data_IF_405321078301
#
_entry.id   IF_405321078301
#
_cell.length_a   1.000
_cell.length_b   1.000
_cell.length_c   1.000
_cell.angle_alpha   90.00
_cell.angle_beta   90.00
_cell.angle_gamma   90.00
#
_symmetry.space_group_name_H-M   'P 1'
#
loop_
_entity.id
_entity.type
_entity.pdbx_description
1 polymer ?
#
# COMPACT_ATOMS: atom_id res chain seq x y z
N UNK A 1 22.97 1.04 10.05
CA UNK A 1 22.77 1.42 8.32
C UNK A 1 21.51 0.42 8.40
N UNK A 2 20.29 0.67 7.54
CA UNK A 2 19.51 -0.53 7.04
C UNK A 2 20.39 -0.66 6.16
N UNK A 3 19.84 -1.88 5.41
CA UNK A 3 19.92 -2.71 3.92
C UNK A 3 18.55 -3.06 3.43
N UNK A 4 18.63 -1.93 2.08
CA UNK A 4 17.56 -2.28 1.16
C UNK A 4 17.51 -3.36 0.35
N UNK A 5 18.72 -3.54 -0.19
CA UNK A 5 19.33 -4.60 -1.53
C UNK A 5 18.33 -5.71 -1.54
N UNK A 6 17.92 -6.71 -0.54
CA UNK A 6 16.84 -7.46 -0.52
C UNK A 6 15.51 -7.03 0.51
N UNK A 7 14.48 -7.63 0.48
CA UNK A 7 13.51 -8.12 1.57
C UNK A 7 13.98 -8.42 2.42
N UNK A 8 14.87 -9.84 2.36
CA UNK A 8 15.29 -10.62 3.69
C UNK A 8 16.37 -9.98 4.54
N UNK A 9 16.83 -8.98 3.80
CA UNK A 9 18.31 -8.01 4.53
C UNK A 9 17.52 -7.11 5.19
N UNK A 10 16.51 -6.17 4.67
CA UNK A 10 15.89 -5.26 5.03
C UNK A 10 14.79 -5.79 6.51
N UNK A 11 14.44 -6.97 6.27
CA UNK A 11 13.78 -7.56 7.79
C UNK A 11 15.16 -7.71 8.83
N UNK A 12 16.17 -8.21 8.57
CA UNK A 12 16.93 -9.03 9.28
C UNK A 12 17.73 -7.77 9.83
N UNK A 13 17.62 -6.36 9.33
CA UNK A 13 18.24 -5.07 9.85
C UNK A 13 17.19 -4.63 10.81
N UNK A 14 15.67 -4.71 10.75
CA UNK A 14 14.74 -4.26 11.27
C UNK A 14 14.05 -5.15 12.79
N UNK A 15 13.94 -6.80 11.95
CA UNK A 15 12.95 -7.52 13.28
C UNK A 15 13.89 -7.16 14.89
N UNK A 16 12.97 -6.97 15.88
CA UNK A 16 13.35 -6.70 16.99
C UNK A 16 13.24 -5.01 17.31
N UNK A 17 13.99 -4.52 16.07
CA UNK A 17 13.86 -3.07 16.31
C UNK A 17 12.77 -2.03 16.68
N UNK A 18 12.76 -1.12 17.47
CA UNK A 18 11.64 -0.04 17.19
C UNK A 18 12.13 1.56 16.61
N UNK A 19 11.18 1.50 15.40
CA UNK A 19 11.46 2.22 14.18
C UNK A 19 10.90 3.50 14.60
N UNK A 20 11.29 4.54 14.64
CA UNK A 20 10.91 6.20 15.02
C UNK A 20 10.55 6.00 16.36
N UNK A 21 8.59 6.36 16.19
CA UNK A 21 7.99 6.22 17.60
C UNK A 21 7.17 4.88 18.33
N UNK A 22 7.68 3.73 16.88
CA UNK A 22 6.98 2.75 17.17
C UNK A 22 5.47 1.99 16.68
N UNK A 23 5.36 3.46 16.15
CA UNK A 23 4.05 3.47 15.36
C UNK A 23 4.19 2.12 14.06
N UNK A 24 3.22 1.45 13.37
CA UNK A 24 2.83 0.64 11.85
C UNK A 24 3.36 1.79 11.12
N UNK A 25 3.12 3.31 11.02
CA UNK A 25 3.28 3.95 9.99
C UNK A 25 4.77 4.04 9.75
N UNK A 26 5.21 4.82 11.48
CA UNK A 26 6.37 4.70 11.09
C UNK A 26 7.89 3.86 10.38
N UNK A 27 7.53 2.27 10.73
CA UNK A 27 8.13 1.55 10.32
C UNK A 27 8.23 1.66 8.53
N UNK A 28 6.66 1.70 7.83
CA UNK A 28 6.89 1.84 6.58
C UNK A 28 7.09 3.12 5.87
N UNK A 29 7.05 3.89 6.90
CA UNK A 29 7.95 5.12 6.51
C UNK A 29 9.73 4.93 5.94
N UNK A 30 10.47 4.44 6.87
CA UNK A 30 11.32 3.89 6.63
C UNK A 30 12.19 3.65 5.17
N UNK A 31 11.36 2.38 4.46
CA UNK A 31 11.21 2.34 3.43
C UNK A 31 10.97 3.52 2.14
N UNK A 32 10.00 4.44 2.68
CA UNK A 32 9.80 5.50 1.73
C UNK A 32 11.00 6.62 2.15
N UNK A 33 11.27 7.10 3.18
CA UNK A 33 12.77 7.60 3.43
C UNK A 33 13.72 6.93 2.87
N UNK A 34 14.29 5.94 2.31
CA UNK A 34 15.01 5.13 1.40
C UNK A 34 15.14 5.60 -0.10
N UNK A 35 13.90 5.62 -0.48
CA UNK A 35 13.71 5.44 -1.40
C UNK A 35 13.42 7.34 -1.92
N UNK A 36 14.10 8.33 -0.98
CA UNK A 36 14.04 10.20 -1.29
C UNK A 36 12.78 10.43 -1.17
N UNK A 37 11.90 10.01 -0.94
CA UNK A 37 9.97 10.14 -0.33
C UNK A 37 9.59 9.90 1.02
N UNK A 38 8.68 10.41 1.20
CA UNK A 38 7.61 10.34 2.55
C UNK A 38 6.29 10.30 2.36
N UNK A 39 6.25 9.20 3.21
CA UNK A 39 4.44 8.76 3.73
C UNK A 39 3.45 9.31 4.13
N UNK A 40 2.42 9.91 3.40
CA UNK A 40 1.64 10.57 4.40
C UNK A 40 0.28 9.92 4.71
N UNK A 41 0.44 10.06 6.41
CA UNK A 41 -0.96 9.51 6.84
C UNK A 41 -2.17 10.25 6.77
N UNK A 42 -2.09 11.61 7.08
CA UNK A 42 -3.30 12.41 7.13
C UNK A 42 -4.07 11.98 5.99
N UNK A 43 -5.86 12.67 6.05
CA UNK A 43 -6.41 12.65 4.77
C UNK A 43 -6.35 13.84 4.28
N UNK A 44 -6.66 13.03 2.73
CA UNK A 44 -6.05 14.15 1.61
C UNK A 44 -6.74 15.41 1.25
N UNK A 45 -8.12 15.51 2.12
CA UNK A 45 -9.12 16.84 2.18
C UNK A 45 -8.22 17.70 3.31
N UNK A 46 -7.34 17.34 4.04
CA UNK A 46 -6.70 17.88 5.22
C UNK A 46 -5.45 17.27 5.56
N UNK A 47 -4.49 18.11 5.16
CA UNK A 47 -3.26 17.83 5.39
C UNK A 47 -2.50 18.43 6.86
N UNK A 48 -3.77 18.99 7.36
CA UNK A 48 -3.26 19.96 8.94
C UNK A 48 -3.99 19.17 10.07
N UNK A 49 -4.60 17.78 9.44
CA UNK A 49 -5.16 16.97 10.58
C UNK A 49 -4.02 16.21 11.37
N UNK A 50 -4.09 16.25 13.14
CA UNK A 50 -3.63 15.50 13.85
C UNK A 50 -4.03 13.91 13.62
N UNK A 51 -5.01 13.78 13.55
CA UNK A 51 -5.37 12.29 13.11
C UNK A 51 -4.93 11.57 12.29
N UNK A 52 -3.64 11.23 12.34
CA UNK A 52 -2.70 10.07 11.42
C UNK A 52 -3.09 8.86 11.59
N UNK A 53 -3.34 8.30 10.03
CA UNK A 53 -4.28 6.95 9.93
C UNK A 53 -3.45 6.42 8.46
N UNK A 54 -2.70 5.07 8.79
CA UNK A 54 -1.71 4.22 7.62
C UNK A 54 -2.85 3.70 6.41
N UNK A 55 -4.37 3.96 7.19
CA UNK A 55 -5.27 3.73 6.01
C UNK A 55 -5.64 4.73 5.00
N UNK A 56 -5.05 6.08 5.68
CA UNK A 56 -5.43 7.62 4.69
C UNK A 56 -4.12 7.69 3.99
N UNK A 57 -2.68 6.70 4.45
CA UNK A 57 -1.45 7.05 3.17
C UNK A 57 -1.85 5.98 1.96
N UNK A 58 -2.75 5.51 1.93
CA UNK A 58 -2.78 3.96 0.89
C UNK A 58 -3.12 5.10 -0.30
N UNK A 59 -4.64 5.98 0.22
CA UNK A 59 -5.02 7.05 -0.66
C UNK A 59 -4.55 8.35 -1.08
N UNK A 60 -3.72 8.52 -0.51
CA UNK A 60 -2.62 9.79 -0.49
C UNK A 60 -1.43 9.27 -1.82
N UNK A 61 -1.22 8.17 -1.51
CA UNK A 61 -0.25 7.94 -2.55
C UNK A 61 0.00 8.00 -4.12
N UNK A 62 -1.52 8.07 -4.77
CA UNK A 62 -1.88 8.01 -5.92
C UNK A 62 -1.68 9.89 -6.44
N UNK A 63 -1.59 10.70 -5.16
CA UNK A 63 -2.06 11.60 -5.50
C UNK A 63 -0.80 12.45 -5.49
N UNK A 64 0.33 12.16 -5.04
CA UNK A 64 1.75 12.63 -5.19
C UNK A 64 2.54 12.05 -5.75
N UNK A 65 2.28 10.31 -6.23
CA UNK A 65 3.49 9.68 -7.32
C UNK A 65 3.57 10.50 -8.89
N UNK A 66 3.09 10.87 -8.97
CA UNK A 66 2.68 11.95 -10.57
C UNK A 66 4.05 12.18 -11.02
N UNK A 67 5.15 12.83 -10.01
CA UNK A 67 5.95 13.00 -9.97
C UNK A 67 7.27 12.38 -9.75
N UNK A 68 7.36 11.72 -8.92
CA UNK A 68 7.74 10.92 -8.08
C UNK A 68 7.88 9.35 -7.94
N UNK A 69 9.25 8.66 -8.54
CA UNK A 69 9.72 7.16 -8.46
C UNK A 69 8.80 5.95 -8.84
N UNK A 70 9.30 5.12 -10.02
CA UNK A 70 9.05 4.08 -11.40
C UNK A 70 8.77 2.84 -10.19
N UNK A 71 9.35 3.08 -8.61
CA UNK A 71 9.54 1.70 -7.91
C UNK A 71 8.65 1.01 -7.06
N UNK A 72 7.30 1.66 -7.39
CA UNK A 72 6.05 0.92 -6.48
C UNK A 72 5.23 0.88 -7.44
N UNK A 73 4.74 -0.47 -7.35
CA UNK A 73 3.27 -1.32 -8.09
C UNK A 73 2.34 -1.24 -6.77
N UNK A 74 1.10 -0.68 -7.67
CA UNK A 74 0.01 -0.64 -6.68
C UNK A 74 -0.92 -1.98 -6.94
N UNK A 75 -0.66 -2.41 -5.64
CA UNK A 75 -1.72 -4.00 -5.58
C UNK A 75 -3.19 -3.72 -5.14
N UNK A 76 -4.32 -3.84 -5.87
CA UNK A 76 -5.78 -3.30 -5.31
C UNK A 76 -6.35 -4.97 -4.63
N UNK A 77 -5.63 -5.83 -5.68
CA UNK A 77 -6.90 -7.04 -4.96
C UNK A 77 -5.45 -8.11 -3.50
N UNK A 78 -6.08 -8.32 -2.56
CA UNK A 78 -5.65 -9.38 -1.75
C UNK A 78 -4.75 -10.74 -2.38
N UNK A 79 -5.90 -10.97 -3.41
CA UNK A 79 -5.12 -12.48 -3.80
C UNK A 79 -3.53 -11.88 -5.01
N UNK A 80 -3.39 -10.90 -4.90
CA UNK A 80 -2.52 -10.45 -5.84
C UNK A 80 -1.05 -10.10 -5.00
N UNK A 81 -1.21 -9.95 -3.67
CA UNK A 81 -0.42 -9.59 -2.58
C UNK A 81 0.43 -10.71 -2.67
N UNK A 82 2.13 -10.17 -2.67
CA UNK A 82 3.03 -11.21 -2.40
C UNK A 82 4.09 -10.85 -1.22
N UNK A 83 4.94 -11.88 -1.07
CA UNK A 83 5.98 -11.81 0.16
C UNK A 83 7.03 -10.74 -0.51
N UNK A 84 7.16 -9.34 0.76
CA UNK A 84 7.87 -8.33 0.48
C UNK A 84 6.51 -7.04 0.20
N UNK A 85 5.62 -7.43 0.12
CA UNK A 85 4.22 -6.14 -0.01
C UNK A 85 4.14 -5.34 0.93
N UNK A 86 3.90 -4.20 0.92
CA UNK A 86 3.50 -3.44 2.47
C UNK A 86 2.08 -3.25 1.98
N UNK A 87 1.61 -4.21 3.28
CA UNK A 87 0.16 -4.21 3.10
C UNK A 87 -0.81 -3.18 4.20
N UNK A 88 -2.08 -2.56 3.68
CA UNK A 88 -2.53 -1.91 4.18
C UNK A 88 -3.99 -2.21 4.61
N UNK A 89 -4.49 -2.27 5.82
CA UNK A 89 -5.21 -2.69 6.23
C UNK A 89 -6.51 -1.48 6.90
N UNK A 90 -7.55 -1.13 6.63
CA UNK A 90 -8.58 -0.41 6.84
C UNK A 90 -9.14 -0.26 8.70
N UNK A 91 -8.74 -1.90 9.65
CA UNK A 91 -9.65 -1.85 10.55
C UNK A 91 -9.06 -0.82 11.41
N UNK A 92 -10.18 -0.68 12.23
CA UNK A 92 -9.78 0.62 13.40
C UNK A 92 -9.98 1.98 13.02
N UNK A 93 -9.14 2.88 13.99
CA UNK A 93 -10.11 4.26 13.88
C UNK A 93 -9.10 4.47 12.87
N UNK A 94 -7.45 4.18 12.85
CA UNK A 94 -6.69 4.70 11.77
C UNK A 94 -5.65 3.48 10.96
N UNK A 95 -6.39 2.32 10.91
CA UNK A 95 -5.64 1.17 10.12
C UNK A 95 -4.73 0.54 10.57
N UNK A 96 -4.29 -0.11 9.84
CA UNK A 96 -2.35 -0.82 10.40
C UNK A 96 -1.50 -1.25 8.81
N UNK A 97 -0.67 -0.99 9.23
CA UNK A 97 0.11 -1.60 7.90
C UNK A 97 1.80 -2.28 8.38
N UNK A 98 2.01 -3.11 7.49
CA UNK A 98 3.08 -4.00 7.90
C UNK A 98 3.42 -4.97 5.95
N UNK A 99 4.79 -5.57 6.48
CA UNK A 99 5.05 -6.06 5.15
C UNK A 99 4.91 -7.32 5.28
N UNK A 100 4.61 -7.98 4.07
CA UNK A 100 4.25 -9.30 3.97
C UNK A 100 5.20 -10.42 3.84
N UNK A 101 5.28 -11.24 4.88
CA UNK A 101 6.48 -12.15 5.34
C UNK A 101 5.87 -13.26 4.32
N UNK A 102 4.64 -13.66 3.80
CA UNK A 102 4.10 -14.51 2.68
C UNK A 102 3.73 -14.32 1.48
N UNK A 103 3.16 -15.47 0.51
CA UNK A 103 1.98 -14.89 -0.66
C UNK A 103 0.57 -14.94 0.00
N UNK A 104 -0.42 -14.17 -0.12
CA UNK A 104 -1.25 -14.51 0.30
C UNK A 104 -2.19 -15.68 -0.33
N UNK A 105 -2.64 -16.59 0.18
CA UNK A 105 -2.72 -18.15 -0.08
C UNK A 105 -4.63 -18.24 0.21
N UNK A 106 -5.38 -17.33 0.60
CA UNK A 106 -6.81 -17.37 0.61
C UNK A 106 -7.56 -17.67 1.75
N UNK A 107 -6.24 -17.69 2.99
CA UNK A 107 -6.62 -18.24 4.11
C UNK A 107 -7.44 -16.99 5.28
N UNK A 108 -7.60 -16.01 4.86
CA UNK A 108 -8.05 -14.88 5.23
C UNK A 108 -7.51 -14.41 6.11
N UNK A 109 -6.11 -14.23 6.61
CA UNK A 109 -4.86 -14.37 7.39
C UNK A 109 -3.58 -14.17 6.52
N UNK A 110 -2.65 -13.06 6.89
CA UNK A 110 -1.28 -13.01 6.20
C UNK A 110 -0.39 -12.47 7.21
N UNK A 111 0.92 -13.54 7.52
CA UNK A 111 1.78 -12.89 7.96
C UNK A 111 2.31 -11.62 7.50
N UNK A 112 2.58 -10.68 8.49
CA UNK A 112 3.03 -9.34 8.33
C UNK A 112 4.29 -9.40 9.31
N UNK A 113 5.13 -8.64 8.88
CA UNK A 113 6.35 -7.71 9.63
C UNK A 113 5.97 -6.15 9.85
N UNK A 114 5.26 -6.32 11.27
CA UNK A 114 4.70 -4.56 11.32
C UNK A 114 5.51 -4.16 12.90
N UNK A 115 4.92 -3.13 13.33
CA UNK A 115 5.23 -2.47 14.71
C UNK A 115 3.42 -2.24 15.13
N UNK A 116 3.53 -1.39 16.44
CA UNK A 116 2.39 -1.49 17.33
C UNK A 116 1.46 -2.27 16.66
N UNK A 117 1.21 -3.79 16.42
CA UNK A 117 0.18 -4.71 15.94
C UNK A 117 -0.26 -5.60 17.56
N UNK A 118 -1.27 -5.18 17.97
CA UNK A 118 -1.44 -5.47 19.66
C UNK A 118 -0.94 -4.47 20.40
N UNK A 119 -0.25 -3.61 19.92
CA UNK A 119 0.05 -2.32 21.44
C UNK A 119 2.25 -2.79 21.06
N UNK A 120 2.32 -3.97 20.33
CA UNK A 120 4.22 -4.41 20.46
C UNK A 120 4.68 -3.13 19.82
N UNK A 121 5.66 -2.40 20.37
CA UNK A 121 6.21 -0.83 19.62
C UNK A 121 7.38 -1.25 18.56
N UNK A 122 7.99 -3.07 19.07
CA UNK A 122 8.84 -3.50 17.87
C UNK A 122 8.78 -3.69 16.95
N UNK A 123 9.34 -3.99 16.04
CA UNK A 123 9.03 -4.88 14.80
C UNK A 123 9.75 -6.35 14.53
N UNK A 124 7.59 -7.08 14.81
CA UNK A 124 8.16 -8.20 14.53
C UNK A 124 6.89 -8.79 13.75
N UNK A 125 7.10 -10.06 13.67
CA UNK A 125 5.68 -11.01 12.78
C UNK A 125 4.85 -11.11 13.35
N UNK A 126 3.97 -11.38 12.69
CA UNK A 126 3.04 -11.27 13.55
C UNK A 126 1.15 -12.09 12.30
N UNK A 127 0.15 -13.16 12.62
CA UNK A 127 -0.79 -12.85 11.67
C UNK A 127 -1.96 -12.25 11.72
N UNK A 128 -2.30 -11.44 10.81
CA UNK A 128 -2.86 -10.11 10.69
C UNK A 128 -4.16 -10.60 9.98
N UNK A 129 -5.24 -10.16 10.59
CA UNK A 129 -6.77 -10.37 9.71
C UNK A 129 -6.97 -9.55 8.51
N UNK A 130 -6.99 -10.13 7.47
CA UNK A 130 -6.72 -9.26 5.97
C UNK A 130 -8.77 -9.21 5.50
N UNK A 131 -9.73 -9.18 6.57
CA UNK A 131 -11.10 -8.48 6.53
C UNK A 131 -11.07 -7.23 5.85
N UNK A 132 -10.39 -6.43 6.70
CA UNK A 132 -10.43 -5.49 6.21
C UNK A 132 -9.45 -4.65 5.03
N UNK A 133 -8.63 -5.34 4.14
CA UNK A 133 -7.92 -5.37 3.54
C UNK A 133 -7.87 -3.91 2.51
N UNK A 134 -7.31 -2.68 2.67
CA UNK A 134 -7.36 -1.78 1.67
C UNK A 134 -6.63 -1.79 0.34
N UNK A 135 -5.53 -2.57 0.59
CA UNK A 135 -4.32 -2.31 -0.32
C UNK A 135 -3.01 -2.53 -0.18
N UNK A 136 -2.02 -2.85 -1.67
CA UNK A 136 -0.78 -2.90 -1.09
C UNK A 136 -0.07 -2.33 -2.17
N UNK A 137 1.34 -1.90 -1.71
CA UNK A 137 2.69 -1.72 -2.36
C UNK A 137 3.42 -2.55 -2.73
N UNK A 138 3.70 -3.08 -3.80
CA UNK A 138 5.37 -3.90 -4.41
C UNK A 138 6.68 -2.92 -4.29
N UNK A 139 7.58 -2.91 -3.91
CA UNK A 139 8.72 -2.49 -4.20
C UNK A 139 9.51 -3.36 -5.25
N UNK A 140 9.50 -3.06 -6.43
CA UNK A 140 9.99 -3.51 -7.84
C UNK A 140 11.39 -4.09 -7.53
N UNK A 141 12.07 -2.99 -6.65
CA UNK A 141 13.89 -3.71 -6.37
C UNK A 141 13.63 -4.65 -5.67
N UNK A 142 13.21 -5.31 -4.42
CA UNK A 142 13.00 -6.48 -3.98
C UNK A 142 12.80 -7.09 -5.46
N UNK A 143 13.36 -8.18 -5.11
CA UNK A 143 13.52 -9.72 -5.87
C UNK A 143 12.18 -10.40 -5.98
N UNK A 144 11.06 -9.82 -5.19
CA UNK A 144 9.79 -10.10 -5.50
C UNK A 144 9.54 -10.75 -6.67
N UNK A 145 8.87 -11.47 -6.77
CA UNK A 145 8.28 -11.82 -8.29
C UNK A 145 7.29 -11.02 -8.61
N UNK A 146 7.25 -10.20 -9.60
CA UNK A 146 6.49 -8.90 -10.45
C UNK A 146 5.13 -9.57 -10.33
N UNK A 147 3.52 -8.32 -9.80
CA UNK A 147 2.50 -9.13 -9.31
C UNK A 147 2.46 -9.34 -11.00
N UNK A 148 1.36 -10.31 -11.29
CA UNK A 148 0.75 -10.56 -12.39
C UNK A 148 -0.49 -9.34 -12.31
N UNK A 149 0.05 -8.44 -13.52
CA UNK A 149 -1.01 -7.10 -13.05
C UNK A 149 -2.32 -7.40 -13.03
N UNK A 150 -3.20 -6.47 -12.34
CA UNK A 150 -4.61 -6.52 -11.96
C UNK A 150 -5.31 -6.65 -13.49
N UNK A 151 -5.79 -7.90 -13.82
CA UNK A 151 -7.04 -7.66 -15.01
C UNK A 151 -7.40 -6.35 -14.93
N UNK A 152 -7.23 -5.06 -15.52
CA UNK A 152 -8.33 -3.99 -15.17
C UNK A 152 -9.36 -4.08 -15.10
N UNK A 153 -10.22 -3.49 -14.42
CA UNK A 153 -11.82 -3.76 -13.76
C UNK A 153 -11.69 -2.59 -14.87
N UNK A 154 -11.94 -2.51 -16.15
CA UNK A 154 -12.36 -1.95 -16.82
C UNK A 154 -13.64 -1.15 -16.68
N UNK A 155 -14.50 -0.45 -15.87
CA UNK A 155 -15.86 -0.13 -16.13
C UNK A 155 -16.32 0.42 -17.75
N UNK A 156 -17.11 -0.16 -18.04
CA UNK A 156 -18.18 -0.35 -19.42
C UNK A 156 -17.74 1.13 -19.65
N UNK A 157 -17.62 2.07 -19.12
CA UNK A 157 -17.65 3.96 -18.69
C UNK A 157 -15.95 4.54 -19.13
N UNK A 158 -15.36 3.23 -18.92
CA UNK A 158 -13.61 4.11 -19.06
C UNK A 158 -12.94 3.23 -20.37
N UNK A 159 -13.99 2.82 -21.27
CA UNK A 159 -13.83 2.59 -22.89
C UNK A 159 -13.32 4.36 -23.57
N UNK A 160 -12.37 4.75 -23.80
CA UNK A 160 -12.61 6.09 -24.70
C UNK A 160 -13.79 6.05 -25.76
N UNK A 161 -13.78 5.06 -26.47
CA UNK A 161 -15.09 4.77 -27.39
C UNK A 161 -16.69 4.89 -26.71
N UNK A 162 -16.71 4.25 -25.85
CA UNK A 162 -17.95 4.57 -24.43
C UNK A 162 -18.63 6.27 -24.61
N UNK A 163 -17.39 7.25 -24.02
CA UNK A 163 -17.03 8.71 -24.20
C UNK A 163 -17.58 8.88 -25.09
N UNK A 164 -16.83 8.56 -26.81
CA UNK A 164 -17.20 8.58 -27.85
C UNK A 164 -18.76 8.66 -28.13
N UNK A 165 -19.53 7.50 -28.44
CA UNK A 165 -20.84 6.98 -28.31
C UNK A 165 -21.87 7.98 -27.73
N UNK A 166 -21.24 8.38 -26.61
CA UNK A 166 -22.29 9.08 -25.81
C UNK A 166 -22.28 10.53 -26.32
N UNK A 167 -20.95 11.05 -26.64
CA UNK A 167 -20.99 12.39 -27.43
C UNK A 167 -21.86 12.17 -28.43
N UNK A 168 -21.50 11.26 -29.47
CA UNK A 168 -22.77 10.88 -30.88
C UNK A 168 -23.76 10.99 -30.36
N UNK A 169 -24.33 10.91 -29.34
CA UNK A 169 -25.86 10.39 -29.21
C UNK A 169 -26.52 11.80 -28.59
N UNK A 170 -25.76 12.45 -28.06
CA UNK A 170 -25.79 14.03 -27.54
C UNK A 170 -26.29 14.75 -28.51
N UNK A 171 -25.56 14.65 -29.79
CA UNK A 171 -25.50 15.70 -30.63
C UNK A 171 -27.03 15.44 -31.70
N UNK A 172 -28.04 14.66 -31.46
CA UNK A 172 -28.99 14.75 -32.02
C UNK A 172 -29.76 15.77 -32.06
N UNK A 173 -29.64 16.80 -31.44
CA UNK A 173 -30.74 17.99 -31.29
C UNK A 173 -30.24 19.35 -31.93
N UNK A 174 -29.08 18.83 -33.13
CA UNK A 174 -28.55 20.70 -33.66
C UNK A 174 -29.00 19.85 -35.71
N UNK A 175 -30.03 19.17 -35.87
CA UNK A 175 -30.67 18.83 -37.45
C UNK A 175 -32.16 19.44 -37.53
#
# INVERSE_FOLDING_TARGET
>A
MYNFDTFDSFISSTNGQTIGDGECWAYINLLWSHLGSRYYTYPPSDPSATNHGVKWGWLNIEARTANTIMHLTQIVNLSDVKRGDIVVTSGGEFGHAGFADEDYNGSGYLQLYSQNYNGRRSVAKDNNDMSTFAGAWRYDEWNSTPPTPPIPFIKKSDFKWVLYARKLNNRRDLL
#
